data_IF_802604337680
#
_entry.id   IF_802604337680
#
_cell.length_a   1.000
_cell.length_b   1.000
_cell.length_c   1.000
_cell.angle_alpha   90.00
_cell.angle_beta   90.00
_cell.angle_gamma   90.00
#
_symmetry.space_group_name_H-M   'P 1'
#
loop_
_entity.id
_entity.type
_entity.pdbx_description
1 polymer ?
#
# COMPACT_ATOMS: atom_id res chain seq x y z
N UNK A 1 -27.23 6.80 -3.10
CA UNK A 1 -26.70 6.85 -2.47
C UNK A 1 -26.09 6.40 -1.84
N UNK A 2 -24.42 7.06 -2.79
CA UNK A 2 -22.97 6.66 -2.75
C UNK A 2 -22.23 7.45 -1.32
N UNK A 3 -22.10 6.86 -0.59
CA UNK A 3 -21.36 7.67 0.71
C UNK A 3 -20.20 8.20 0.33
N UNK A 4 -19.56 9.14 0.88
CA UNK A 4 -18.54 9.37 0.96
C UNK A 4 -17.35 8.84 1.89
N UNK A 5 -17.06 7.99 1.36
CA UNK A 5 -15.64 7.27 2.43
C UNK A 5 -14.71 8.18 2.07
N UNK A 6 -14.85 9.88 3.35
CA UNK A 6 -13.97 10.77 3.26
C UNK A 6 -12.90 10.07 4.06
N UNK A 7 -12.09 8.98 3.80
CA UNK A 7 -10.87 8.91 4.48
C UNK A 7 -9.91 9.09 3.09
N UNK A 8 -9.07 9.91 3.58
CA UNK A 8 -7.90 10.76 2.39
C UNK A 8 -6.83 9.36 2.00
N UNK A 9 -7.30 8.63 0.83
CA UNK A 9 -6.47 8.26 0.31
C UNK A 9 -5.61 9.18 -0.75
N UNK A 10 -4.78 9.74 -0.03
CA UNK A 10 -3.79 10.56 -0.41
C UNK A 10 -2.92 9.91 -2.11
N UNK A 11 -3.55 10.28 -3.19
CA UNK A 11 -2.97 9.68 -4.32
C UNK A 11 -2.22 9.42 -4.27
N UNK A 12 -1.17 9.43 -4.31
CA UNK A 12 0.25 8.90 -3.84
C UNK A 12 -0.22 7.41 -3.59
N UNK A 13 -0.74 6.98 -2.72
CA UNK A 13 -0.92 5.64 -2.31
C UNK A 13 -1.66 4.44 -3.46
N UNK A 14 -2.43 5.35 -4.12
CA UNK A 14 -3.58 4.37 -4.98
C UNK A 14 -2.49 4.09 -6.25
N UNK A 15 -1.91 4.45 -6.89
CA UNK A 15 -0.74 4.45 -7.89
C UNK A 15 -0.02 3.12 -7.26
N UNK A 16 0.29 2.74 -5.94
CA UNK A 16 1.83 2.16 -5.46
C UNK A 16 0.55 0.47 -4.94
N UNK A 17 -0.86 0.86 -4.57
CA UNK A 17 -1.96 -0.23 -4.44
C UNK A 17 -2.09 -0.61 -5.92
N UNK A 18 -2.18 0.03 -6.87
CA UNK A 18 -2.69 -0.32 -7.83
C UNK A 18 -1.89 -0.85 -9.11
N UNK A 19 -0.66 -1.12 -8.59
CA UNK A 19 0.36 -1.97 -9.15
C UNK A 19 0.73 -2.81 -8.80
N UNK A 20 0.21 -3.01 -7.10
CA UNK A 20 0.76 -4.36 -6.21
C UNK A 20 -0.85 -5.70 -7.01
N UNK A 21 -1.89 -4.95 -6.80
CA UNK A 21 -2.93 -5.25 -7.53
C UNK A 21 -2.84 -6.09 -8.89
N UNK A 22 -2.19 -5.24 -9.75
CA UNK A 22 -1.27 -5.87 -10.93
C UNK A 22 -0.87 -6.72 -10.93
N UNK A 23 0.33 -6.76 -9.98
CA UNK A 23 1.63 -7.63 -9.37
C UNK A 23 0.76 -9.40 -9.39
N UNK A 24 -0.13 -8.89 -8.60
CA UNK A 24 -0.97 -10.09 -7.53
C UNK A 24 -2.07 -10.91 -8.21
N UNK A 25 -2.62 -9.85 -9.39
CA UNK A 25 -3.32 -10.33 -10.26
C UNK A 25 -4.89 -10.79 -9.00
N UNK A 26 -5.01 -10.14 -8.11
CA UNK A 26 -6.35 -10.22 -7.04
C UNK A 26 -6.43 -8.95 -5.96
N UNK A 27 -7.37 -8.99 -5.84
CA UNK A 27 -8.06 -8.18 -5.08
C UNK A 27 -7.21 -8.23 -3.79
N UNK A 28 -7.36 -7.04 -2.68
CA UNK A 28 -6.87 -7.54 -1.04
C UNK A 28 -7.40 -6.03 -0.74
N UNK A 29 -7.45 -6.48 1.18
CA UNK A 29 -8.29 -5.70 1.82
C UNK A 29 -7.17 -4.57 1.91
N UNK A 30 -7.20 -2.79 2.14
CA UNK A 30 -6.47 -2.06 2.59
C UNK A 30 -7.06 -0.71 3.97
N UNK A 31 -6.13 -0.71 4.94
CA UNK A 31 -6.46 0.05 5.66
C UNK A 31 -5.82 1.39 5.35
N UNK A 32 -6.65 2.28 5.13
CA UNK A 32 -6.17 3.71 4.72
C UNK A 32 -5.13 4.34 5.52
N UNK A 33 -5.95 4.44 7.06
CA UNK A 33 -5.29 4.70 8.86
C UNK A 33 -4.26 4.08 8.45
N UNK A 34 -3.79 2.67 8.74
CA UNK A 34 -2.73 1.75 9.22
C UNK A 34 -1.61 1.86 8.36
N UNK A 35 -2.34 2.55 7.14
CA UNK A 35 -1.31 1.70 5.95
C UNK A 35 -0.55 0.29 6.26
N UNK A 36 -1.79 -0.04 6.06
CA UNK A 36 -1.72 -1.82 5.80
C UNK A 36 -2.82 -2.96 5.22
N UNK A 37 -2.49 -3.70 4.75
CA UNK A 37 -3.35 -5.15 4.39
C UNK A 37 -3.43 -5.98 5.27
N UNK A 38 -4.57 -6.78 5.37
CA UNK A 38 -4.61 -8.15 6.35
C UNK A 38 -4.26 -9.29 5.37
N UNK A 39 -3.00 -8.57 4.48
CA UNK A 39 -2.34 -9.92 3.50
C UNK A 39 -0.49 -9.57 3.51
N UNK A 40 -0.34 -10.04 4.20
CA UNK A 40 1.59 -10.07 4.65
C UNK A 40 2.29 -10.26 2.89
N UNK A 41 1.97 -10.80 2.27
CA UNK A 41 2.65 -10.29 0.65
C UNK A 41 2.58 -9.18 0.50
N UNK A 42 0.99 -8.74 0.31
CA UNK A 42 1.24 -7.12 -0.03
C UNK A 42 1.70 -6.12 0.90
N UNK A 43 1.92 -6.56 2.07
CA UNK A 43 3.18 -5.76 3.07
C UNK A 43 4.33 -5.71 2.78
N UNK A 44 4.81 -7.23 2.38
CA UNK A 44 6.08 -7.26 1.87
C UNK A 44 6.66 -6.41 0.60
N UNK A 45 5.55 -5.96 -0.27
CA UNK A 45 5.97 -5.57 -1.30
C UNK A 45 5.88 -3.95 -1.17
N UNK A 46 5.18 -3.20 -0.45
CA UNK A 46 5.29 -2.11 0.30
C UNK A 46 6.47 -1.83 0.45
N UNK A 47 7.41 -2.62 1.69
CA UNK A 47 8.75 -2.65 2.04
C UNK A 47 9.80 -2.72 0.37
N UNK A 48 10.25 -1.37 0.24
CA UNK A 48 11.58 -1.74 -0.43
C UNK A 48 13.00 -1.73 -0.02
N UNK A 49 13.69 -2.87 0.55
CA UNK A 49 15.00 -2.80 1.09
C UNK A 49 16.02 -1.67 0.35
N UNK A 50 16.15 -0.45 1.42
CA UNK A 50 16.94 0.44 1.40
C UNK A 50 18.52 0.00 0.29
N UNK A 51 18.92 1.04 -0.55
CA UNK A 51 20.45 0.75 -1.12
C UNK A 51 21.07 0.34 0.06
N UNK A 52 22.31 0.03 -0.02
CA UNK A 52 23.50 -0.30 0.60
C UNK A 52 23.97 0.70 0.05
N UNK A 53 24.76 1.56 1.13
CA UNK A 53 25.10 1.81 2.67
C UNK A 53 24.58 3.13 2.92
N UNK A 54 23.28 2.58 3.05
CA UNK A 54 22.53 4.09 3.91
C UNK A 54 22.12 3.45 5.57
N UNK A 55 22.91 4.03 6.07
CA UNK A 55 22.99 3.76 7.55
C UNK A 55 22.01 5.15 8.30
N UNK A 56 21.15 4.69 8.99
CA UNK A 56 20.70 5.85 9.78
C UNK A 56 21.36 6.09 11.26
N UNK A 57 21.91 6.68 11.68
CA UNK A 57 23.08 7.34 12.70
C UNK A 57 21.84 7.82 13.86
#
# INVERSE_FOLDING_TARGET
>A
MWKSVTTPLTWDSLCILGNIAQLLKRKFAWDPGAERSTDDEVNRMLQRPMRAPWKLS
#
